data_IF_519683098156
#
_entry.id   IF_519683098156
#
_cell.length_a   1.000
_cell.length_b   1.000
_cell.length_c   1.000
_cell.angle_alpha   90.00
_cell.angle_beta   90.00
_cell.angle_gamma   90.00
#
_symmetry.space_group_name_H-M   'P 1'
#
loop_
_entity.id
_entity.type
_entity.pdbx_description
1 polymer ?
#
# COMPACT_ATOMS: atom_id res chain seq x y z
N UNK A 1 -4.95 10.51 -0.65
CA UNK A 1 -6.44 9.54 -1.09
C UNK A 1 -6.60 11.10 -2.16
N UNK A 2 -7.25 10.38 -3.04
CA UNK A 2 -7.93 11.30 -4.18
C UNK A 2 -9.40 11.44 -4.15
N UNK A 3 -10.40 12.44 -3.62
CA UNK A 3 -11.28 12.98 -3.65
C UNK A 3 -11.95 13.82 -4.90
N UNK A 4 -13.30 14.07 -5.09
CA UNK A 4 -13.90 14.80 -5.88
C UNK A 4 -15.55 14.36 -5.89
N UNK A 5 -16.20 15.22 -5.26
CA UNK A 5 -17.80 14.82 -4.72
C UNK A 5 -17.88 13.40 -3.95
N UNK A 6 -18.61 12.55 -4.88
CA UNK A 6 -18.70 11.58 -4.32
C UNK A 6 -17.55 10.43 -5.16
N UNK A 7 -16.19 10.70 -5.76
CA UNK A 7 -15.58 10.06 -6.06
C UNK A 7 -14.36 10.03 -4.97
N UNK A 8 -14.16 8.73 -4.67
CA UNK A 8 -13.19 8.84 -3.72
C UNK A 8 -11.70 7.75 -3.80
N UNK A 9 -10.58 7.42 -3.70
CA UNK A 9 -9.72 6.28 -4.03
C UNK A 9 -8.15 6.79 -3.39
N UNK A 10 -7.70 5.76 -3.22
CA UNK A 10 -6.48 5.12 -2.41
C UNK A 10 -6.35 5.82 -3.73
N UNK A 11 -5.07 6.33 -4.30
CA UNK A 11 -4.11 6.40 -5.26
C UNK A 11 -2.85 5.99 -4.81
N UNK A 12 -1.97 4.77 -5.45
CA UNK A 12 -0.91 4.05 -5.44
C UNK A 12 0.05 4.58 -6.38
N UNK A 13 1.38 3.74 -6.59
CA UNK A 13 2.22 4.18 -7.75
C UNK A 13 3.03 4.97 -7.57
N UNK A 14 4.11 5.28 -8.84
CA UNK A 14 5.07 5.77 -9.09
C UNK A 14 4.92 7.78 -9.28
N UNK A 15 3.31 7.85 -9.74
CA UNK A 15 2.93 9.37 -9.40
C UNK A 15 3.25 9.98 -8.02
N UNK A 16 2.99 9.00 -6.85
CA UNK A 16 3.32 9.81 -5.98
C UNK A 16 4.46 9.93 -5.41
N UNK A 17 5.69 9.71 -6.07
CA UNK A 17 6.89 10.49 -5.75
C UNK A 17 7.65 11.08 -6.90
N UNK A 18 6.64 11.84 -7.81
CA UNK A 18 6.57 12.89 -8.61
C UNK A 18 5.61 13.82 -7.71
N UNK A 19 4.30 13.75 -7.29
CA UNK A 19 4.17 14.16 -6.21
C UNK A 19 4.11 14.51 -4.67
N UNK A 20 5.27 14.47 -4.13
CA UNK A 20 5.42 14.26 -2.77
C UNK A 20 4.95 15.06 -1.75
N UNK A 21 3.92 14.54 -1.28
CA UNK A 21 2.77 15.10 -0.96
C UNK A 21 2.93 14.25 0.37
N UNK A 22 3.50 13.37 0.77
CA UNK A 22 3.42 12.83 1.87
C UNK A 22 4.79 13.15 2.88
N UNK A 23 5.21 13.06 3.90
CA UNK A 23 6.10 13.34 4.34
C UNK A 23 7.12 12.22 4.87
N UNK A 24 6.57 11.22 4.18
CA UNK A 24 7.28 9.97 4.01
C UNK A 24 8.46 10.21 3.43
N UNK A 25 7.88 11.01 1.89
CA UNK A 25 9.35 11.57 1.22
C UNK A 25 10.34 12.15 1.43
N UNK A 26 10.12 13.02 2.78
CA UNK A 26 11.28 13.69 3.28
C UNK A 26 11.94 12.81 3.98
N UNK A 27 11.24 12.16 4.86
CA UNK A 27 12.36 11.02 5.55
C UNK A 27 12.75 9.88 4.74
N UNK A 28 12.36 9.73 3.28
CA UNK A 28 13.43 8.75 2.40
C UNK A 28 14.38 9.91 1.81
N UNK A 29 14.14 10.98 1.91
CA UNK A 29 15.34 11.91 0.79
C UNK A 29 15.15 11.65 -0.27
N UNK A 30 13.74 10.84 -0.80
CA UNK A 30 13.71 10.69 -2.10
C UNK A 30 12.32 11.92 -2.70
N UNK A 31 12.70 12.18 -4.25
CA UNK A 31 11.83 13.00 -5.34
C UNK A 31 11.60 12.36 -6.51
N UNK A 32 11.18 12.09 -6.85
CA UNK A 32 11.01 11.61 -8.54
C UNK A 32 11.37 12.58 -9.50
N UNK A 33 11.79 12.79 -10.80
CA UNK A 33 11.77 13.44 -11.61
C UNK A 33 11.58 13.23 -13.14
N UNK A 34 9.87 13.05 -13.71
CA UNK A 34 10.05 12.72 -14.79
C UNK A 34 8.55 13.42 -15.86
N UNK A 35 8.39 12.98 -16.76
CA UNK A 35 7.50 14.13 -17.90
C UNK A 35 6.67 13.32 -17.74
N UNK A 36 6.31 12.09 -17.44
CA UNK A 36 5.15 11.11 -17.20
C UNK A 36 5.13 10.62 -15.57
N UNK A 37 3.72 10.47 -15.40
CA UNK A 37 3.28 10.13 -14.10
C UNK A 37 2.35 9.12 -14.12
N UNK A 38 2.50 7.82 -13.22
CA UNK A 38 1.53 6.84 -13.30
C UNK A 38 1.05 6.44 -12.05
N UNK A 39 -0.50 6.30 -11.49
CA UNK A 39 -1.28 5.87 -10.75
C UNK A 39 -1.79 4.85 -10.92
N UNK A 40 -1.85 4.09 -9.87
CA UNK A 40 -2.84 2.72 -9.64
C UNK A 40 -4.06 3.06 -8.57
N UNK A 41 -5.12 2.78 -9.05
CA UNK A 41 -6.05 3.31 -8.13
C UNK A 41 -7.44 2.08 -7.88
N UNK A 42 -7.52 2.27 -6.99
CA UNK A 42 -8.11 0.66 -6.27
C UNK A 42 -10.02 1.19 -6.52
N UNK A 43 -10.02 0.83 -7.48
CA UNK A 43 -11.42 1.93 -8.42
C UNK A 43 -12.26 1.33 -8.86
N UNK A 44 -13.20 1.55 -9.68
CA UNK A 44 -14.15 0.51 -10.46
C UNK A 44 -14.43 1.91 -11.95
N UNK A 45 -14.38 3.11 -10.87
CA UNK A 45 -14.66 4.43 -11.32
C UNK A 45 -13.33 4.99 -11.96
N UNK A 46 -13.89 5.51 -13.09
CA UNK A 46 -13.20 6.57 -13.76
C UNK A 46 -12.88 8.11 -12.94
N UNK A 47 -11.67 8.36 -12.71
CA UNK A 47 -11.64 9.80 -11.72
C UNK A 47 -12.13 10.97 -12.67
N UNK A 48 -12.87 11.59 -12.05
CA UNK A 48 -13.07 12.98 -12.74
C UNK A 48 -12.31 13.85 -13.42
N UNK A 49 -12.20 14.60 -14.07
CA UNK A 49 -11.53 15.47 -14.84
C UNK A 49 -11.10 16.53 -13.28
N UNK A 50 -11.47 17.05 -12.31
CA UNK A 50 -10.78 17.83 -11.14
C UNK A 50 -10.42 16.98 -10.47
N UNK A 51 -10.09 15.73 -10.28
CA UNK A 51 -8.90 14.84 -9.66
C UNK A 51 -7.83 14.49 -10.73
N UNK A 52 -7.87 14.44 -12.11
CA UNK A 52 -6.96 14.52 -13.06
C UNK A 52 -6.38 15.81 -13.15
N UNK A 53 -6.76 17.30 -12.96
CA UNK A 53 -6.31 18.35 -12.88
C UNK A 53 -5.22 18.00 -11.76
N UNK A 54 -6.11 17.81 -10.27
CA UNK A 54 -5.69 17.97 -9.11
C UNK A 54 -4.02 16.74 -9.43
N UNK A 55 -4.00 16.14 -9.66
CA UNK A 55 -2.86 14.79 -9.96
C UNK A 55 -1.90 15.93 -10.95
N UNK A 56 -2.34 16.45 -12.13
CA UNK A 56 -1.31 17.13 -12.75
C UNK A 56 -0.35 18.54 -12.12
N UNK A 57 -1.49 18.98 -11.73
CA UNK A 57 -0.84 20.25 -11.03
C UNK A 57 0.03 19.54 -9.58
N UNK A 58 -0.26 18.33 -8.81
CA UNK A 58 0.51 17.65 -8.07
C UNK A 58 1.88 17.52 -8.45
N UNK A 59 1.77 16.46 -9.52
CA UNK A 59 2.86 15.68 -9.40
C UNK A 59 3.95 16.82 -11.31
N UNK A 60 3.33 17.93 -11.58
CA UNK A 60 4.21 19.02 -12.16
C UNK A 60 3.98 18.39 -14.01
N UNK A 61 3.29 17.43 -14.27
CA UNK A 61 3.12 16.85 -15.55
C UNK A 61 1.59 17.12 -16.22
N UNK A 62 1.80 17.54 -17.46
CA UNK A 62 0.28 17.42 -18.21
C UNK A 62 -0.31 16.97 -18.14
N UNK A 63 -1.29 16.73 -18.64
CA UNK A 63 -2.75 15.50 -18.01
C UNK A 63 -2.81 14.41 -18.97
N UNK A 64 -2.08 14.58 -20.32
CA UNK A 64 -1.87 14.12 -21.62
C UNK A 64 -0.84 13.04 -21.11
N UNK A 65 -0.21 13.36 -20.18
CA UNK A 65 0.93 12.32 -19.98
C UNK A 65 1.04 11.50 -18.39
N UNK A 66 -0.73 11.43 -18.26
CA UNK A 66 -0.91 11.43 -17.02
C UNK A 66 -1.98 9.63 -17.31
N UNK A 67 -1.37 8.51 -16.74
CA UNK A 67 -2.01 7.33 -16.97
C UNK A 67 -2.83 6.88 -15.62
N UNK A 68 -3.60 6.65 -15.45
CA UNK A 68 -4.15 5.82 -14.61
C UNK A 68 -4.62 4.59 -14.40
N UNK A 69 -4.35 3.54 -14.07
CA UNK A 69 -4.49 2.06 -13.77
C UNK A 69 -5.91 2.19 -13.38
N UNK A 70 -6.79 1.36 -13.43
CA UNK A 70 -7.79 1.27 -12.48
C UNK A 70 -7.89 -0.64 -12.32
N UNK A 71 -8.03 -0.84 -10.92
CA UNK A 71 -7.81 -2.00 -10.37
C UNK A 71 -8.74 -2.35 -9.35
N UNK A 72 -10.31 -2.51 -9.60
CA UNK A 72 -11.04 -2.58 -8.28
C UNK A 72 -10.90 -3.85 -7.75
N UNK A 73 -11.02 -4.36 -6.58
CA UNK A 73 -11.03 -5.39 -5.15
C UNK A 73 -11.56 -6.28 -5.93
N UNK A 74 -12.63 -6.86 -6.66
CA UNK A 74 -13.17 -7.62 -7.02
C UNK A 74 -12.57 -7.94 -7.71
N UNK A 75 -11.61 -7.63 -8.91
CA UNK A 75 -10.84 -7.89 -10.34
C UNK A 75 -10.11 -8.69 -9.62
N UNK A 76 -9.15 -9.70 -10.98
CA UNK A 76 -8.07 -10.17 -10.37
C UNK A 76 -6.65 -9.26 -10.48
N UNK A 77 -6.87 -8.45 -11.30
CA UNK A 77 -5.79 -7.12 -11.05
C UNK A 77 -5.88 -6.49 -9.80
N UNK A 78 -6.95 -6.30 -9.10
CA UNK A 78 -7.08 -5.43 -7.78
C UNK A 78 -6.71 -6.73 -6.87
N UNK A 79 -7.18 -7.83 -6.87
CA UNK A 79 -6.76 -9.09 -6.08
C UNK A 79 -5.56 -9.48 -5.78
N UNK A 80 -4.57 -9.42 -7.19
CA UNK A 80 -3.36 -9.25 -7.13
C UNK A 80 -2.33 -8.74 -6.85
N UNK A 81 -2.61 -6.95 -7.05
CA UNK A 81 -1.64 -5.96 -6.54
C UNK A 81 -1.85 -5.51 -5.17
N UNK A 82 -2.89 -5.88 -4.61
CA UNK A 82 -3.28 -5.68 -3.11
C UNK A 82 -2.62 -6.89 -2.61
N UNK A 83 -2.36 -8.23 -2.74
CA UNK A 83 -1.49 -9.31 -2.12
C UNK A 83 0.03 -8.92 -2.54
N UNK A 84 0.43 -8.34 -3.73
CA UNK A 84 1.57 -8.32 -3.98
C UNK A 84 2.43 -7.06 -3.28
N UNK A 85 1.43 -6.28 -2.06
CA UNK A 85 1.91 -5.59 -1.25
C UNK A 85 2.29 -6.27 -0.01
N UNK A 86 2.73 -7.63 -0.25
CA UNK A 86 3.28 -7.95 1.12
C UNK A 86 4.54 -7.78 1.83
N UNK A 87 6.01 -7.41 0.90
CA UNK A 87 6.15 -6.86 1.27
C UNK A 87 6.88 -5.25 1.77
N UNK A 88 5.93 -4.46 0.93
CA UNK A 88 5.37 -3.37 1.52
C UNK A 88 4.90 -2.90 2.93
N UNK A 89 3.86 -4.06 3.20
CA UNK A 89 3.35 -3.97 4.27
C UNK A 89 4.15 -4.17 5.49
N UNK A 90 4.97 -5.37 5.01
CA UNK A 90 6.70 -5.15 6.02
C UNK A 90 6.92 -4.28 6.18
N UNK A 91 7.33 -3.59 4.89
CA UNK A 91 8.33 -1.66 5.26
C UNK A 91 7.76 -0.78 5.45
N UNK A 92 6.21 -0.70 5.81
CA UNK A 92 5.28 -0.02 6.85
C UNK A 92 5.71 -0.31 7.76
N UNK A 93 5.40 -1.10 8.44
CA UNK A 93 5.46 -1.70 9.16
C UNK A 93 6.45 -1.41 10.38
N UNK A 94 7.68 -1.94 9.85
CA UNK A 94 9.33 -1.65 10.07
C UNK A 94 8.91 0.13 10.22
N UNK A 95 8.80 1.13 9.42
CA UNK A 95 9.07 2.19 10.00
C UNK A 95 7.59 2.63 11.21
N UNK A 96 6.58 1.98 11.19
CA UNK A 96 6.02 2.67 12.12
C UNK A 96 6.71 1.61 13.85
N UNK A 97 7.65 0.68 13.36
CA UNK A 97 8.51 0.26 14.63
C UNK A 97 9.80 1.03 14.88
N UNK A 98 10.00 2.52 14.24
CA UNK A 98 10.73 3.40 13.69
C UNK A 98 12.03 2.72 13.94
N UNK A 99 11.98 1.44 13.02
CA UNK A 99 13.39 0.83 12.81
C UNK A 99 14.38 1.69 11.33
N UNK A 100 15.39 1.66 11.42
CA UNK A 100 16.05 2.84 10.52
C UNK A 100 16.22 2.51 9.41
N UNK A 101 14.66 3.30 8.37
CA UNK A 101 14.88 2.78 6.93
C UNK A 101 16.07 2.35 6.05
N UNK A 102 17.27 3.56 6.81
CA UNK A 102 18.43 3.54 5.91
C UNK A 102 19.11 2.19 6.26
N UNK A 103 18.65 1.47 7.46
CA UNK A 103 19.21 0.03 7.90
C UNK A 103 18.36 -1.42 6.99
N UNK A 104 17.33 -1.22 6.33
CA UNK A 104 17.38 -2.09 5.66
C UNK A 104 17.45 -1.75 4.00
N UNK A 105 18.40 -2.95 3.78
CA UNK A 105 19.23 -3.10 2.62
C UNK A 105 18.40 -4.17 1.45
N UNK A 106 17.44 -5.01 1.87
CA UNK A 106 16.68 -5.62 0.81
C UNK A 106 15.53 -6.51 1.61
N UNK A 107 14.76 -6.74 0.39
CA UNK A 107 13.71 -8.07 0.88
C UNK A 107 12.99 -8.56 0.05
N UNK A 108 12.56 -10.15 0.48
CA UNK A 108 11.78 -10.28 -0.87
C UNK A 108 10.28 -11.04 -0.01
N UNK A 109 8.91 -11.10 -0.25
CA UNK A 109 8.31 -11.71 0.36
C UNK A 109 7.33 -12.46 -0.77
N UNK A 110 6.29 -13.48 0.04
CA UNK A 110 5.52 -13.42 -0.76
C UNK A 110 3.91 -13.99 -0.34
N UNK A 111 2.69 -14.24 -0.44
CA UNK A 111 1.65 -14.33 0.25
C UNK A 111 0.38 -14.77 -0.57
N UNK A 112 -0.30 -15.40 -0.10
CA UNK A 112 -1.41 -16.53 -1.28
C UNK A 112 -2.21 -15.72 -1.60
N UNK A 113 -2.55 -15.77 -3.21
CA UNK A 113 -3.28 -14.98 -3.83
C UNK A 113 -5.30 -15.83 -3.59
N UNK A 114 -5.83 -15.02 -2.71
CA UNK A 114 -7.62 -15.40 -2.53
C UNK A 114 -8.20 -15.54 -3.75
N UNK A 115 -9.50 -15.98 -3.41
CA UNK A 115 -10.15 -16.13 -4.37
C UNK A 115 -10.96 -15.13 -4.34
N UNK A 116 -11.34 -14.84 -5.66
CA UNK A 116 -12.16 -13.26 -6.37
C UNK A 116 -13.54 -13.54 -5.07
N UNK A 117 -13.69 -12.20 -4.85
CA UNK A 117 -14.84 -11.56 -3.62
C UNK A 117 -15.75 -11.33 -4.77
N UNK A 118 -17.22 -11.38 -4.32
CA UNK A 118 -18.57 -10.95 -4.63
C UNK A 118 -18.26 -9.50 -4.61
N UNK A 119 -17.90 -9.07 -3.12
CA UNK A 119 -18.71 -7.53 -2.84
C UNK A 119 -16.83 -6.98 -2.46
N UNK A 120 -16.62 -5.62 -2.19
CA UNK A 120 -15.99 -4.89 -1.77
C UNK A 120 -15.36 -5.20 -0.54
N UNK A 121 -16.36 -5.85 0.51
CA UNK A 121 -15.50 -5.67 1.80
C UNK A 121 -15.41 -7.05 1.99
N UNK A 122 -15.63 -8.31 1.22
CA UNK A 122 -15.50 -9.29 1.64
C UNK A 122 -13.56 -9.32 0.79
N UNK A 123 -13.98 -8.82 -0.89
CA UNK A 123 -12.35 -8.46 -1.27
C UNK A 123 -11.24 -8.02 -0.03
N UNK A 124 -11.62 -6.79 0.49
CA UNK A 124 -10.81 -6.04 1.49
C UNK A 124 -10.19 -6.90 1.89
N UNK A 125 -11.15 -7.96 3.26
CA UNK A 125 -10.93 -8.90 4.35
C UNK A 125 -9.94 -9.53 3.10
N UNK A 126 -10.56 -10.65 2.63
CA UNK A 126 -9.45 -11.50 1.52
C UNK A 126 -8.26 -11.50 1.96
N UNK A 127 -8.05 -10.22 0.93
CA UNK A 127 -6.66 -9.67 0.41
C UNK A 127 -5.31 -9.36 1.57
N UNK A 128 -6.43 -8.61 2.31
CA UNK A 128 -5.57 -7.99 3.74
C UNK A 128 -5.49 -9.31 4.60
N UNK A 129 -6.51 -10.23 4.55
CA UNK A 129 -5.97 -11.78 5.23
C UNK A 129 -5.04 -12.19 4.87
N UNK A 130 -4.90 -12.67 3.63
CA UNK A 130 -4.03 -13.46 2.33
C UNK A 130 -2.45 -12.84 3.29
N UNK A 131 -2.21 -11.44 3.15
CA UNK A 131 -0.65 -11.20 3.70
C UNK A 131 -0.98 -11.01 5.20
N UNK A 132 -1.50 -10.97 6.46
CA UNK A 132 -1.66 -11.07 7.87
C UNK A 132 -1.14 -12.62 8.06
N UNK A 133 -1.83 -13.16 7.92
CA UNK A 133 -2.39 -14.84 8.01
C UNK A 133 -1.61 -15.69 7.13
N UNK A 134 -1.15 -15.37 5.67
CA UNK A 134 -0.51 -16.35 4.66
C UNK A 134 0.85 -15.61 4.18
N UNK A 135 1.00 -14.32 4.86
CA UNK A 135 2.39 -13.89 4.34
C UNK A 135 3.57 -14.03 4.94
N UNK A 136 4.51 -14.08 4.26
CA UNK A 136 6.21 -14.65 4.57
C UNK A 136 7.52 -13.62 3.75
N UNK A 137 7.75 -12.66 4.74
CA UNK A 137 9.10 -11.87 4.77
C UNK A 137 10.18 -12.10 4.87
N UNK A 138 11.01 -11.74 3.72
CA UNK A 138 12.31 -12.03 4.42
C UNK A 138 13.17 -10.29 3.94
N UNK A 139 13.63 -10.31 5.30
CA UNK A 139 14.50 -9.01 4.88
C UNK A 139 15.48 -9.12 5.56
N UNK A 140 16.34 -8.40 4.71
CA UNK A 140 17.76 -8.11 5.22
C UNK A 140 18.16 -6.77 5.74
N UNK A 141 18.74 -6.39 6.91
CA UNK A 141 18.71 -5.41 7.61
C UNK A 141 20.28 -5.31 8.13
N UNK A 142 20.96 -3.89 7.93
CA UNK A 142 21.93 -3.60 8.86
C UNK A 142 21.89 -3.49 10.54
N UNK A 143 22.40 -3.20 11.42
CA UNK A 143 22.57 -2.99 12.56
C UNK A 143 22.84 -4.26 13.43
N UNK A 144 22.99 -4.14 14.69
CA UNK A 144 23.14 -5.08 16.14
C UNK A 144 22.07 -6.43 15.49
N UNK A 145 22.22 -7.57 16.18
CA UNK A 145 21.65 -8.98 16.30
C UNK A 145 20.64 -8.13 16.94
N UNK A 146 20.53 -7.97 18.31
CA UNK A 146 19.42 -7.60 19.47
C UNK A 146 18.69 -6.55 18.85
N UNK A 147 19.06 -5.53 17.82
CA UNK A 147 17.82 -4.93 17.03
C UNK A 147 17.39 -5.88 15.99
N UNK A 148 17.85 -6.53 15.12
CA UNK A 148 17.32 -7.26 14.29
C UNK A 148 16.42 -8.59 14.68
N UNK A 149 16.66 -9.19 15.51
CA UNK A 149 15.93 -9.93 17.04
C UNK A 149 14.87 -9.11 17.68
N UNK A 150 15.07 -7.86 17.57
CA UNK A 150 13.56 -7.23 18.24
C UNK A 150 12.84 -7.21 17.17
N UNK A 151 13.03 -6.72 15.85
CA UNK A 151 12.46 -6.43 14.69
C UNK A 151 11.51 -7.51 14.37
N UNK A 152 11.98 -8.49 13.92
CA UNK A 152 11.82 -9.99 13.90
C UNK A 152 10.89 -10.40 14.93
N UNK A 153 10.59 -9.91 15.84
CA UNK A 153 9.27 -9.78 16.98
C UNK A 153 8.20 -9.57 16.86
N UNK A 154 8.38 -8.31 16.40
CA UNK A 154 7.46 -6.66 16.51
C UNK A 154 6.71 -6.69 14.60
N UNK A 155 7.35 -7.17 14.36
CA UNK A 155 6.96 -7.02 12.84
C UNK A 155 5.69 -7.78 12.42
N UNK A 156 5.84 -9.17 12.51
CA UNK A 156 4.41 -10.00 12.43
C UNK A 156 2.84 -9.36 12.93
N UNK A 157 2.11 -10.05 11.79
CA UNK A 157 0.84 -9.35 12.90
C UNK A 157 0.11 -9.98 13.82
N UNK A 158 0.63 -11.20 14.46
CA UNK A 158 0.97 -11.94 15.26
C UNK A 158 1.01 -10.82 16.90
N UNK A 159 1.68 -10.20 16.83
CA UNK A 159 2.43 -9.21 17.38
C UNK A 159 1.37 -7.98 17.69
N UNK A 160 0.41 -8.18 17.04
CA UNK A 160 -1.09 -6.86 16.85
C UNK A 160 -2.08 -7.62 18.29
N UNK A 161 -2.54 -6.77 19.27
CA UNK A 161 -3.62 -7.22 19.92
C UNK A 161 -4.52 -7.64 19.06
N UNK A 162 -5.15 -7.18 18.07
CA UNK A 162 -6.12 -7.61 16.82
C UNK A 162 -5.72 -8.74 16.23
N UNK A 163 -4.81 -9.52 16.06
CA UNK A 163 -4.47 -10.78 15.65
C UNK A 163 -5.43 -12.22 15.47
N UNK A 164 -5.78 -12.63 14.94
CA UNK A 164 -6.64 -13.86 15.20
C UNK A 164 -8.36 -13.84 14.64
N UNK A 165 -8.77 -12.68 14.03
CA UNK A 165 -9.74 -12.49 13.60
C UNK A 165 -9.49 -12.30 12.09
N UNK A 166 -10.95 -12.09 10.97
CA UNK A 166 -10.49 -11.76 10.18
C UNK A 166 -10.41 -10.30 9.97
N UNK A 167 -9.60 -9.90 9.24
CA UNK A 167 -9.81 -8.32 8.68
C UNK A 167 -11.13 -7.66 8.35
N UNK A 168 -11.72 -8.19 7.54
CA UNK A 168 -13.17 -7.81 7.90
C UNK A 168 -13.72 -7.75 8.85
N UNK A 169 -13.67 -8.21 10.01
CA UNK A 169 -14.33 -8.41 11.26
C UNK A 169 -14.20 -7.32 12.17
N UNK A 170 -12.66 -7.11 12.23
CA UNK A 170 -11.42 -5.71 12.35
C UNK A 170 -12.22 -4.38 12.13
N UNK A 171 -12.08 -4.52 10.66
CA UNK A 171 -12.26 -3.15 10.04
C UNK A 171 -13.94 -2.72 10.09
N UNK A 172 -15.35 -3.75 10.51
CA UNK A 172 -16.08 -3.35 11.45
C UNK A 172 -15.93 -2.48 12.68
N UNK A 173 -15.46 -3.52 13.48
CA UNK A 173 -15.21 -2.95 14.79
C UNK A 173 -14.79 -1.62 14.86
N UNK A 174 -14.09 -0.97 14.28
CA UNK A 174 -13.43 0.36 14.37
C UNK A 174 -14.55 1.15 13.84
N UNK A 175 -15.15 1.10 13.03
CA UNK A 175 -15.88 1.93 11.44
C UNK A 175 -17.21 2.09 12.07
N UNK A 176 -17.98 1.50 13.30
CA UNK A 176 -19.60 1.19 13.99
C UNK A 176 -18.83 1.98 15.14
#
# INVERSE_FOLDING_TARGET
SLSHEKFFSLGSGPGRALAGREELYKELGYKDSADAAVLVLESDKVPPQEVVEKVARDTGVKAENLTFILTPTRSLAGTVQIVARVLEVALHKIHTLHFPLEHVVDGMASAPLPPPAPDFLIGMGRTNDAILFGGHAHIFVKGSDEAAAKLAKELPSSASRDYGRPFAEVFKAVNM
#
